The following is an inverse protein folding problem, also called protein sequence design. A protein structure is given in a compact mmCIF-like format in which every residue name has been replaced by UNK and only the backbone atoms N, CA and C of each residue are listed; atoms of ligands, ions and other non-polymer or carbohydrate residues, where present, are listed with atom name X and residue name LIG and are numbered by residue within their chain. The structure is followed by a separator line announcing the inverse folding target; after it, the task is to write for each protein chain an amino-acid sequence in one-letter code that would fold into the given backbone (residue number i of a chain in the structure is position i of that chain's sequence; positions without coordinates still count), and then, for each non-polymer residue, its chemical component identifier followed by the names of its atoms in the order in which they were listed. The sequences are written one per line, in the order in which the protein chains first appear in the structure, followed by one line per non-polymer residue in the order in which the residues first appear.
data_IF_988214647296
#
_entry.id   IF_988214647296
#
_cell.length_a   1.000
_cell.length_b   1.000
_cell.length_c   1.000
_cell.angle_alpha   90.00
_cell.angle_beta   90.00
_cell.angle_gamma   90.00
#
_symmetry.space_group_name_H-M   'P 1'
#
loop_
_entity.id
_entity.type
_entity.pdbx_description
1 polymer ?
#
# COMPACT_ATOMS: atom_id res chain seq x y z
N UNK A 1 47.88 -0.14 36.41
CA UNK A 1 47.97 -1.98 36.38
C UNK A 1 46.55 -2.24 36.30
N UNK A 2 45.95 -2.60 35.16
CA UNK A 2 45.08 -3.32 35.23
C UNK A 2 44.51 -4.21 33.95
N UNK A 3 45.58 -5.17 33.47
CA UNK A 3 45.47 -5.92 32.47
C UNK A 3 44.46 -7.43 32.95
N UNK A 4 44.13 -7.94 34.08
CA UNK A 4 43.61 -9.44 34.87
C UNK A 4 42.03 -9.04 34.34
N UNK A 5 41.18 -8.01 34.26
CA UNK A 5 40.13 -8.17 34.25
C UNK A 5 39.62 -8.41 32.90
N UNK A 6 40.28 -8.04 31.54
CA UNK A 6 39.88 -8.64 30.19
C UNK A 6 40.51 -9.97 29.93
N UNK A 7 41.52 -10.59 30.46
CA UNK A 7 41.65 -11.91 30.44
C UNK A 7 40.14 -13.11 30.93
N UNK A 8 39.61 -12.70 32.04
CA UNK A 8 38.33 -13.16 32.91
C UNK A 8 37.25 -13.09 31.72
N UNK A 9 37.18 -12.36 31.26
CA UNK A 9 35.83 -11.89 30.11
C UNK A 9 36.03 -12.67 28.89
N UNK A 10 37.55 -13.14 28.57
CA UNK A 10 37.27 -14.38 27.32
C UNK A 10 37.40 -15.62 28.02
N UNK A 11 37.62 -15.73 28.85
CA UNK A 11 37.67 -17.07 29.19
C UNK A 11 36.43 -17.55 29.53
N UNK A 12 34.91 -16.26 30.06
CA UNK A 12 34.04 -16.33 30.69
C UNK A 12 33.09 -16.87 28.55
N UNK A 13 33.61 -16.06 28.06
CA UNK A 13 33.03 -15.83 26.69
C UNK A 13 33.18 -17.57 25.96
N UNK A 14 34.37 -18.52 26.03
CA UNK A 14 34.81 -19.45 25.52
C UNK A 14 34.08 -20.82 25.81
N UNK A 15 33.48 -20.47 27.45
CA UNK A 15 32.70 -21.38 27.86
C UNK A 15 31.55 -21.48 27.52
N UNK A 16 30.87 -20.26 27.25
CA UNK A 16 29.57 -20.05 26.76
C UNK A 16 29.33 -20.66 25.40
N UNK A 17 30.50 -20.44 24.56
CA UNK A 17 30.36 -21.15 23.06
C UNK A 17 30.76 -22.29 22.99
N UNK A 18 31.17 -22.90 23.42
CA UNK A 18 31.77 -24.64 23.63
C UNK A 18 29.60 -24.71 24.32
N UNK A 19 29.61 -24.58 25.59
CA UNK A 19 28.38 -24.78 25.74
C UNK A 19 26.99 -24.60 25.08
N UNK A 20 26.89 -23.85 24.05
CA UNK A 20 25.99 -23.35 23.24
C UNK A 20 26.39 -24.84 21.55
N UNK A 21 27.86 -24.72 21.38
CA UNK A 21 27.78 -25.90 20.24
C UNK A 21 27.74 -27.21 20.58
N UNK A 22 27.87 -27.69 21.67
CA UNK A 22 27.36 -29.08 22.31
C UNK A 22 25.61 -29.15 22.14
N UNK A 23 25.05 -27.86 23.00
CA UNK A 23 24.02 -27.99 23.11
C UNK A 23 23.35 -27.96 21.32
N UNK A 24 23.92 -27.61 19.83
CA UNK A 24 23.60 -27.68 18.78
C UNK A 24 23.81 -29.24 18.56
N UNK A 25 25.08 -29.34 18.23
CA UNK A 25 25.90 -30.71 18.45
C UNK A 25 24.54 -32.22 18.88
N UNK A 26 24.24 -31.55 19.72
CA UNK A 26 23.37 -32.63 20.76
C UNK A 26 21.53 -32.99 20.26
N UNK A 27 21.83 -31.90 19.49
CA UNK A 27 20.35 -31.32 18.58
C UNK A 27 20.08 -32.11 17.24
N UNK A 28 21.75 -32.07 16.45
CA UNK A 28 21.27 -32.78 15.43
C UNK A 28 21.95 -34.81 15.30
N UNK A 29 21.83 -34.73 16.42
CA UNK A 29 21.71 -36.76 16.70
C UNK A 29 20.44 -36.93 16.38
N UNK A 30 19.32 -36.20 16.55
CA UNK A 30 17.94 -36.67 16.20
C UNK A 30 17.42 -36.52 14.72
N UNK A 31 18.01 -38.15 14.00
CA UNK A 31 17.15 -38.05 13.04
C UNK A 31 18.10 -37.59 11.67
N UNK A 32 18.83 -37.98 11.05
CA UNK A 32 19.40 -36.78 10.39
C UNK A 32 19.09 -36.78 8.77
N UNK A 33 18.22 -38.31 8.95
CA UNK A 33 17.20 -38.58 7.69
C UNK A 33 15.61 -37.65 7.89
N UNK A 34 15.31 -37.61 8.46
CA UNK A 34 14.40 -36.43 8.83
C UNK A 34 14.53 -35.20 8.90
N UNK A 35 15.46 -34.54 9.55
CA UNK A 35 15.71 -33.45 9.43
C UNK A 35 15.86 -33.02 8.27
N UNK A 36 16.86 -33.50 7.22
CA UNK A 36 16.76 -33.53 6.25
C UNK A 36 15.84 -33.27 5.09
N UNK A 37 14.77 -33.79 5.15
CA UNK A 37 13.37 -34.12 4.43
C UNK A 37 12.64 -32.70 4.90
N UNK A 38 12.62 -32.04 5.88
CA UNK A 38 12.18 -31.10 7.03
C UNK A 38 13.11 -29.76 6.16
N UNK A 39 14.15 -29.82 6.03
CA UNK A 39 14.52 -28.71 5.10
C UNK A 39 14.13 -28.46 3.82
N UNK A 40 14.08 -29.85 3.19
CA UNK A 40 14.38 -29.32 1.88
C UNK A 40 12.54 -29.16 1.43
N UNK A 41 11.52 -29.42 2.29
CA UNK A 41 10.30 -28.76 2.52
C UNK A 41 10.17 -27.55 2.47
N UNK A 42 10.71 -27.34 3.80
CA UNK A 42 10.45 -25.84 4.80
C UNK A 42 11.34 -24.69 4.36
N UNK A 43 12.56 -24.91 2.99
CA UNK A 43 13.67 -23.68 2.64
C UNK A 43 12.46 -23.50 1.29
N UNK A 44 12.36 -24.80 0.73
CA UNK A 44 11.20 -23.88 -0.65
C UNK A 44 10.20 -22.92 -0.15
N UNK A 45 9.28 -23.88 0.38
CA UNK A 45 8.22 -22.70 0.85
C UNK A 45 8.63 -21.55 1.76
N UNK A 46 9.45 -20.75 2.23
CA UNK A 46 10.26 -20.05 3.39
C UNK A 46 10.72 -19.67 1.87
N UNK A 47 11.55 -19.65 0.77
CA UNK A 47 12.50 -18.88 -0.75
C UNK A 47 11.22 -18.50 -1.19
N UNK A 48 9.85 -19.28 -1.46
CA UNK A 48 8.24 -18.71 -2.64
C UNK A 48 7.98 -18.14 -1.87
N UNK A 49 7.52 -17.47 -0.84
CA UNK A 49 7.05 -16.53 0.47
C UNK A 49 7.97 -15.22 0.08
N UNK A 50 9.02 -15.63 0.48
CA UNK A 50 10.05 -14.43 0.67
C UNK A 50 9.68 -13.51 -1.08
N UNK A 51 9.60 -14.55 -2.03
CA UNK A 51 9.39 -14.32 -3.20
C UNK A 51 8.68 -13.66 -3.87
N UNK A 52 7.48 -13.94 -3.47
CA UNK A 52 5.79 -13.71 -3.20
C UNK A 52 6.30 -12.23 -2.36
N UNK A 53 6.47 -12.55 -1.45
CA UNK A 53 6.43 -10.96 -0.92
C UNK A 53 7.15 -9.70 -1.25
N UNK A 54 8.19 -10.22 -2.08
CA UNK A 54 9.26 -9.30 -3.05
C UNK A 54 8.78 -8.76 -3.79
N UNK A 55 7.44 -9.79 -4.73
CA UNK A 55 7.03 -9.21 -6.16
C UNK A 55 5.23 -8.42 -5.25
N UNK A 56 4.87 -8.57 -4.39
CA UNK A 56 4.04 -7.93 -3.94
C UNK A 56 4.16 -6.67 -3.39
N UNK A 57 5.29 -6.38 -2.36
CA UNK A 57 6.04 -5.06 -2.22
C UNK A 57 6.33 -4.49 -3.72
N UNK A 58 7.10 -5.25 -4.53
CA UNK A 58 7.69 -4.62 -5.69
C UNK A 58 6.32 -4.01 -6.68
N UNK A 59 5.02 -4.66 -7.00
CA UNK A 59 3.75 -4.23 -7.53
C UNK A 59 3.35 -3.44 -6.24
N UNK A 60 3.01 -3.16 -5.19
CA UNK A 60 2.36 -2.19 -4.19
C UNK A 60 3.99 -0.65 -4.28
N UNK A 61 4.89 -0.93 -4.33
CA UNK A 61 6.10 0.38 -4.94
C UNK A 61 6.18 0.52 -6.10
N UNK A 62 5.48 -0.64 -7.28
CA UNK A 62 5.71 0.27 -8.24
C UNK A 62 4.12 0.88 -8.74
N UNK A 63 2.60 0.45 -7.53
CA UNK A 63 1.85 1.24 -8.12
C UNK A 63 2.16 2.69 -7.32
N UNK A 64 3.33 3.28 -7.12
CA UNK A 64 3.67 4.69 -7.46
C UNK A 64 3.84 5.16 -8.53
N UNK A 65 3.48 6.58 -8.99
CA UNK A 65 2.64 7.48 -8.11
C UNK A 65 2.57 8.27 -9.24
N UNK A 66 1.23 8.56 -9.69
CA UNK A 66 0.92 9.41 -10.76
C UNK A 66 -0.60 9.95 -9.83
N UNK A 67 -0.87 10.53 -8.76
CA UNK A 67 -1.95 10.50 -8.37
C UNK A 67 -3.08 11.15 -9.47
N UNK A 68 -2.14 11.81 -10.64
CA UNK A 68 -3.35 12.06 -11.71
C UNK A 68 -3.46 11.05 -12.73
N UNK A 69 -2.94 9.77 -12.58
CA UNK A 69 -3.67 9.10 -13.44
C UNK A 69 -4.27 7.66 -12.46
N UNK A 70 -3.94 7.34 -11.50
CA UNK A 70 -5.15 7.19 -10.72
C UNK A 70 -6.39 7.63 -10.72
N UNK A 71 -6.46 8.69 -10.43
CA UNK A 71 -7.35 9.55 -10.61
C UNK A 71 -8.67 9.48 -12.18
N UNK A 72 -7.45 9.77 -13.40
CA UNK A 72 -7.99 9.24 -14.76
C UNK A 72 -8.53 8.07 -14.52
N UNK A 73 -8.31 7.34 -13.87
CA UNK A 73 -8.69 5.90 -14.10
C UNK A 73 -9.94 5.72 -13.55
N UNK A 74 -9.61 6.26 -11.90
CA UNK A 74 -11.07 6.55 -11.18
C UNK A 74 -12.51 6.98 -11.80
N UNK A 75 -12.33 8.23 -12.98
CA UNK A 75 -13.05 8.99 -13.62
C UNK A 75 -13.65 8.13 -14.98
N UNK A 76 -12.52 7.81 -15.11
CA UNK A 76 -13.17 6.31 -16.26
C UNK A 76 -13.93 5.38 -16.27
N UNK A 77 -13.82 4.80 -14.68
CA UNK A 77 -14.45 3.66 -14.11
C UNK A 77 -16.03 4.11 -13.77
N UNK A 78 -16.25 5.14 -13.35
CA UNK A 78 -17.48 6.28 -13.14
C UNK A 78 -17.89 6.85 -14.66
N UNK A 79 -17.19 6.38 -15.56
CA UNK A 79 -17.74 7.29 -17.12
C UNK A 79 -17.71 8.45 -17.00
N UNK A 80 -17.18 8.97 -16.36
CA UNK A 80 -17.14 10.72 -16.34
C UNK A 80 -16.43 11.57 -17.41
N UNK A 81 -17.00 12.28 -18.10
CA UNK A 81 -16.81 12.75 -19.58
C UNK A 81 -15.39 14.09 -19.00
N UNK A 82 -14.53 14.33 -20.28
CA UNK A 82 -13.90 15.36 -20.00
C UNK A 82 -13.76 16.35 -19.70
N UNK A 83 -15.08 16.75 -19.48
CA UNK A 83 -15.48 18.15 -19.02
C UNK A 83 -15.72 18.07 -17.26
N UNK A 84 -16.29 17.35 -16.99
CA UNK A 84 -16.60 16.61 -15.47
C UNK A 84 -15.20 16.30 -15.13
N UNK A 85 -14.17 15.81 -15.48
CA UNK A 85 -12.88 15.54 -15.26
C UNK A 85 -12.02 16.79 -14.71
N UNK A 86 -12.20 17.50 -15.87
CA UNK A 86 -11.77 18.86 -15.45
C UNK A 86 -12.17 19.48 -14.12
N UNK A 87 -13.31 19.87 -13.94
CA UNK A 87 -14.17 20.53 -13.36
C UNK A 87 -13.60 19.64 -11.82
N UNK A 88 -13.64 18.42 -11.79
CA UNK A 88 -13.09 18.12 -10.52
C UNK A 88 -12.15 18.31 -10.35
N UNK A 89 -10.92 18.13 -11.31
CA UNK A 89 -9.51 18.69 -11.09
C UNK A 89 -9.20 20.06 -10.59
N UNK A 90 -10.76 21.32 -11.14
CA UNK A 90 -10.06 22.35 -10.64
C UNK A 90 -10.84 22.54 -9.50
N UNK A 91 -11.64 21.99 -8.78
CA UNK A 91 -12.04 21.66 -7.05
C UNK A 91 -10.84 20.98 -6.74
N UNK A 92 -10.14 19.90 -6.58
CA UNK A 92 -9.01 19.67 -6.23
C UNK A 92 -8.17 20.84 -6.04
N UNK A 93 -8.05 21.79 -7.17
CA UNK A 93 -6.71 22.56 -7.04
C UNK A 93 -7.30 23.71 -5.87
N UNK A 94 -8.59 24.09 -5.87
CA UNK A 94 -8.94 25.24 -5.34
C UNK A 94 -9.16 24.61 -3.68
N UNK A 95 -9.63 23.65 -3.35
CA UNK A 95 -9.16 23.11 -2.19
C UNK A 95 -7.81 22.60 -1.81
N UNK A 96 -6.87 22.84 -2.95
CA UNK A 96 -5.33 22.40 -2.30
C UNK A 96 -5.14 21.09 -2.21
N UNK A 97 -5.87 20.23 -2.69
CA UNK A 97 -5.90 18.34 -2.50
C UNK A 97 -4.62 17.91 -2.72
N UNK A 98 -3.88 17.29 -1.85
CA UNK A 98 -2.47 16.83 -2.71
C UNK A 98 -2.98 15.72 -3.47
N UNK A 99 -4.23 15.11 -3.48
CA UNK A 99 -4.68 13.91 -4.26
C UNK A 99 -6.06 14.52 -4.41
N UNK A 100 -6.31 14.29 -5.83
CA UNK A 100 -7.70 14.86 -6.56
C UNK A 100 -8.40 13.53 -5.95
N UNK A 101 -8.28 12.48 -6.34
CA UNK A 101 -8.92 11.13 -5.91
C UNK A 101 -9.47 11.12 -4.98
N UNK A 102 -9.12 11.95 -3.47
CA UNK A 102 -9.62 12.13 -2.34
C UNK A 102 -11.18 12.51 -2.16
N UNK A 103 -11.40 13.32 -3.77
CA UNK A 103 -12.72 13.98 -3.42
C UNK A 103 -13.77 12.98 -4.09
N UNK A 104 -13.11 11.66 -4.94
CA UNK A 104 -14.28 10.89 -4.61
C UNK A 104 -14.41 9.42 -3.55
N UNK A 105 -13.82 9.94 -2.83
CA UNK A 105 -13.74 8.93 -1.48
C UNK A 105 -14.78 9.32 -0.74
N UNK A 106 -14.61 11.04 -0.43
CA UNK A 106 -15.46 12.02 0.47
C UNK A 106 -16.25 12.97 0.22
N UNK A 107 -17.65 12.39 0.55
CA UNK A 107 -18.76 13.45 0.29
C UNK A 107 -18.70 14.82 1.07
N UNK A 108 -17.72 15.20 1.89
CA UNK A 108 -17.55 16.30 2.79
C UNK A 108 -17.03 17.33 1.90
N UNK A 109 -15.82 16.49 1.25
CA UNK A 109 -14.96 17.52 0.53
C UNK A 109 -16.12 18.17 -0.68
N UNK A 110 -17.11 18.04 -0.63
CA UNK A 110 -18.33 18.98 -1.74
C UNK A 110 -18.59 20.27 -0.88
N UNK A 111 -18.51 20.22 -0.30
CA UNK A 111 -18.99 21.18 0.84
C UNK A 111 -18.25 23.14 0.31
N UNK A 112 -18.91 23.83 -0.08
CA UNK A 112 -18.06 24.97 -0.48
C UNK A 112 -18.52 26.13 0.53
N UNK A 113 -17.07 26.89 0.46
CA UNK A 113 -17.51 28.03 1.49
C UNK A 113 -18.10 29.32 0.00
N UNK A 114 -18.83 30.07 0.32
CA UNK A 114 -19.29 31.41 -0.58
C UNK A 114 -18.28 32.10 -0.50
N UNK A 115 -17.59 32.39 0.71
CA UNK A 115 -16.50 33.76 0.46
C UNK A 115 -15.48 33.52 -0.28
N UNK A 116 -14.76 31.88 -0.36
CA UNK A 116 -13.66 31.67 -0.91
C UNK A 116 -13.61 31.21 -2.46
N UNK A 117 -15.42 30.38 -2.35
CA UNK A 117 -15.40 29.27 -3.50
C UNK A 117 -16.59 30.01 -4.03
N UNK A 118 -16.93 30.86 -4.24
CA UNK A 118 -18.13 31.95 -5.27
C UNK A 118 -18.09 31.38 -6.63
N UNK A 119 -17.47 30.85 -7.27
CA UNK A 119 -17.54 30.29 -8.20
C UNK A 119 -18.17 29.24 -8.83
N UNK A 120 -18.19 28.10 -7.43
CA UNK A 120 -18.47 27.04 -7.52
C UNK A 120 -20.21 26.91 -6.42
N UNK A 121 -20.40 28.12 -5.82
CA UNK A 121 -21.63 28.80 -5.66
C UNK A 121 -22.52 29.11 -7.06
N UNK A 122 -21.99 28.88 -8.12
CA UNK A 122 -22.91 29.45 -8.94
C UNK A 122 -24.47 28.28 -8.83
N UNK A 123 -25.72 28.89 -9.29
CA UNK A 123 -26.54 27.95 -9.27
C UNK A 123 -26.50 26.60 -10.56
N UNK A 124 -25.52 27.36 -11.56
CA UNK A 124 -25.41 26.33 -13.12
C UNK A 124 -24.50 25.47 -12.36
N UNK A 125 -23.43 25.74 -11.73
CA UNK A 125 -22.18 24.66 -11.37
C UNK A 125 -22.87 23.95 -10.49
N UNK A 126 -23.73 24.55 -9.29
CA UNK A 126 -24.19 23.59 -8.49
C UNK A 126 -25.05 22.22 -9.36
N UNK A 127 -26.14 22.70 -9.83
CA UNK A 127 -26.79 21.69 -11.05
C UNK A 127 -26.20 20.56 -11.43
N UNK A 128 -24.85 21.14 -11.68
CA UNK A 128 -23.90 20.12 -12.75
C UNK A 128 -23.34 19.29 -11.30
N UNK A 129 -22.39 20.02 -10.31
CA UNK A 129 -22.20 19.45 -9.14
C UNK A 129 -23.00 18.31 -8.52
N UNK A 130 -24.19 18.39 -7.67
CA UNK A 130 -25.42 17.43 -7.62
C UNK A 130 -25.37 16.34 -8.46
N UNK A 131 -25.29 16.49 -9.87
CA UNK A 131 -25.47 15.26 -10.58
C UNK A 131 -24.57 14.53 -10.46
N UNK A 132 -23.55 15.04 -10.49
CA UNK A 132 -22.18 14.19 -10.53
C UNK A 132 -21.93 13.05 -9.61
N UNK A 133 -22.36 14.16 -7.79
CA UNK A 133 -21.91 13.34 -6.67
C UNK A 133 -23.26 12.42 -6.63
N UNK A 134 -24.12 12.58 -7.73
CA UNK A 134 -25.26 11.28 -7.61
C UNK A 134 -24.42 10.08 -8.52
N UNK A 135 -24.15 10.25 -9.60
CA UNK A 135 -23.51 9.54 -10.54
C UNK A 135 -21.89 8.70 -9.34
N UNK A 136 -21.57 9.47 -8.81
CA UNK A 136 -19.63 9.11 -7.91
C UNK A 136 -20.50 8.25 -6.83
N UNK A 137 -21.92 8.22 -5.82
CA UNK A 137 -22.06 8.03 -4.91
C UNK A 137 -23.07 7.00 -4.97
N UNK A 138 -23.68 6.93 -6.20
CA UNK A 138 -25.14 6.04 -6.23
C UNK A 138 -24.24 4.31 -6.09
N UNK A 139 -24.65 3.83 -5.42
CA UNK A 139 -23.76 2.14 -5.51
C UNK A 139 -24.89 0.96 -6.55
N UNK A 140 -23.92 1.42 -7.71
CA UNK A 140 -24.92 0.65 -8.14
C UNK A 140 -24.29 0.55 -10.01
N UNK A 141 -23.73 1.71 -10.08
CA UNK A 141 -23.23 1.64 -11.92
C UNK A 141 -21.45 0.85 -11.25
N UNK A 142 -21.94 -0.38 -11.39
CA UNK A 142 -21.32 -1.45 -12.19
C UNK A 142 -21.65 -1.45 -13.69
N UNK A 143 -21.27 -0.56 -14.43
CA UNK A 143 -21.80 -1.06 -16.14
C UNK A 143 -20.90 -2.22 -16.45
N UNK A 144 -21.20 -2.86 -17.71
CA UNK A 144 -20.80 -4.42 -17.78
C UNK A 144 -19.29 -4.55 -18.74
N UNK A 145 -18.63 -5.03 -18.52
CA UNK A 145 -18.12 -5.21 -19.06
C UNK A 145 -17.49 -5.85 -20.70
N UNK A 146 -18.11 -4.79 -21.62
CA UNK A 146 -18.38 -4.87 -23.10
C UNK A 146 -18.19 -3.49 -23.44
N UNK A 147 -17.24 -3.39 -23.73
CA UNK A 147 -16.71 -2.38 -25.01
C UNK A 147 -15.26 -1.71 -24.80
N UNK A 148 -14.08 -2.58 -25.84
CA UNK A 148 -13.60 -1.47 -26.21
C UNK A 148 -12.25 -2.37 -26.49
N UNK A 149 -12.58 -3.78 -27.47
CA UNK A 149 -11.07 -3.72 -28.30
C UNK A 149 -10.86 -3.49 -29.07
#
# INVERSE_FOLDING_TARGET
MLPLFSTFTVLLAQTRIEALNQAFRARDSVGGSESLWMLAVVGPCLLVAIVLFWIVKQRTERVVDDPSRLFAELCRAHYLSVGDRRLLGEIARVKRLVDPSTLLLDAELWTFDPASEARFCQPRVQTRLSQLQGQLFTPGQAAPLDACV
#
